data_IF_850925571106
#
_entry.id   IF_850925571106
#
_cell.length_a   1.000
_cell.length_b   1.000
_cell.length_c   1.000
_cell.angle_alpha   90.00
_cell.angle_beta   90.00
_cell.angle_gamma   90.00
#
_symmetry.space_group_name_H-M   'P 1'
#
loop_
_entity.id
_entity.type
_entity.pdbx_description
1 polymer ?
#
# COMPACT_ATOMS: atom_id res chain seq x y z
N UNK A 1 -24.24 18.96 -49.02
CA UNK A 1 -23.33 19.65 -48.27
C UNK A 1 -23.48 19.27 -46.66
N UNK A 2 -22.89 18.65 -46.21
CA UNK A 2 -22.99 18.51 -44.88
C UNK A 2 -21.75 17.69 -44.16
N UNK A 3 -20.36 17.72 -43.58
CA UNK A 3 -19.99 16.46 -42.78
C UNK A 3 -19.95 16.69 -41.47
N UNK A 4 -20.09 15.43 -41.08
CA UNK A 4 -20.71 15.16 -39.47
C UNK A 4 -19.39 15.20 -38.81
N UNK A 5 -19.37 16.28 -37.84
CA UNK A 5 -18.24 16.62 -37.45
C UNK A 5 -18.16 15.13 -35.98
N UNK A 6 -16.21 14.37 -36.60
CA UNK A 6 -16.37 13.59 -35.35
C UNK A 6 -15.98 14.43 -34.39
N UNK A 7 -16.66 13.60 -33.00
CA UNK A 7 -16.44 13.70 -31.49
C UNK A 7 -14.97 13.55 -31.79
N UNK A 8 -14.30 14.59 -31.33
CA UNK A 8 -12.30 14.38 -31.20
C UNK A 8 -13.16 13.80 -29.25
N UNK A 9 -12.29 12.46 -29.32
CA UNK A 9 -12.40 12.09 -28.14
C UNK A 9 -11.40 12.90 -27.21
N UNK A 10 -11.56 13.75 -26.16
CA UNK A 10 -10.72 13.95 -25.32
C UNK A 10 -9.91 13.23 -25.23
N UNK A 11 -8.72 12.97 -25.14
CA UNK A 11 -7.09 12.02 -24.60
C UNK A 11 -7.70 12.11 -23.17
N UNK A 12 -8.15 11.23 -22.56
CA UNK A 12 -8.63 10.28 -21.11
C UNK A 12 -7.19 10.25 -21.09
N UNK A 13 -6.29 10.87 -20.27
CA UNK A 13 -4.99 10.83 -19.79
C UNK A 13 -5.19 9.09 -19.44
N UNK A 14 -4.32 8.62 -20.10
CA UNK A 14 -4.01 7.39 -19.64
C UNK A 14 -3.74 6.88 -18.40
N UNK A 15 -4.75 6.99 -16.95
CA UNK A 15 -4.36 6.90 -15.69
C UNK A 15 -3.93 6.21 -15.19
N UNK A 16 -2.23 5.73 -16.23
CA UNK A 16 -1.46 5.00 -15.66
C UNK A 16 -0.75 5.63 -14.18
N UNK A 17 -1.42 5.20 -13.03
CA UNK A 17 -1.05 5.72 -11.69
C UNK A 17 0.15 5.37 -11.68
N UNK A 18 0.86 4.33 -11.97
CA UNK A 18 2.48 3.79 -11.95
C UNK A 18 3.22 4.90 -12.89
N UNK A 19 2.62 5.44 -13.74
CA UNK A 19 3.76 6.69 -14.09
C UNK A 19 3.47 8.18 -13.42
N UNK A 20 3.04 8.35 -12.11
CA UNK A 20 2.81 9.23 -11.31
C UNK A 20 4.04 9.32 -9.99
N UNK A 21 4.67 7.96 -10.25
CA UNK A 21 5.86 7.34 -9.41
C UNK A 21 6.87 7.62 -10.02
N UNK A 22 8.01 7.92 -9.26
CA UNK A 22 9.40 7.44 -9.81
C UNK A 22 10.39 6.07 -9.34
N UNK A 23 10.81 5.84 -10.61
CA UNK A 23 11.49 4.15 -10.69
C UNK A 23 11.68 3.75 -9.25
N UNK A 24 12.45 4.63 -8.56
CA UNK A 24 12.97 4.30 -7.11
C UNK A 24 11.76 4.25 -5.74
N UNK A 25 11.15 4.54 -6.35
CA UNK A 25 9.56 4.91 -5.44
C UNK A 25 8.85 3.75 -5.34
N UNK A 26 8.49 3.30 -7.13
CA UNK A 26 8.22 2.07 -7.32
C UNK A 26 8.70 0.62 -6.79
N UNK A 27 10.43 0.96 -6.66
CA UNK A 27 11.05 0.14 -6.43
C UNK A 27 10.90 -0.77 -4.74
N UNK A 28 10.64 1.04 -4.04
CA UNK A 28 10.30 0.77 -2.73
C UNK A 28 9.55 -0.41 -2.41
N UNK A 29 7.88 0.26 -3.10
CA UNK A 29 6.73 -0.16 -3.40
C UNK A 29 7.16 -1.79 -3.00
N UNK A 30 7.94 -2.62 -4.23
CA UNK A 30 8.16 -3.70 -4.42
C UNK A 30 8.76 -4.39 -3.31
N UNK A 31 9.81 -3.99 -2.85
CA UNK A 31 10.51 -4.06 -1.88
C UNK A 31 9.74 -4.37 -0.43
N UNK A 32 8.97 -3.15 -0.16
CA UNK A 32 7.87 -3.30 0.90
C UNK A 32 7.10 -3.99 0.81
N UNK A 33 6.80 -4.46 -0.27
CA UNK A 33 5.22 -5.25 -0.92
C UNK A 33 5.75 -6.84 -0.60
N UNK A 34 7.26 -7.14 -0.62
CA UNK A 34 8.09 -8.49 -1.03
C UNK A 34 7.85 -8.65 0.43
N UNK A 35 8.29 -7.73 1.54
CA UNK A 35 8.33 -8.06 3.33
C UNK A 35 7.34 -8.19 3.47
N UNK A 36 5.64 -7.96 3.51
CA UNK A 36 4.40 -7.27 3.65
C UNK A 36 3.97 -9.29 3.15
N UNK A 37 3.88 -9.33 2.16
CA UNK A 37 3.10 -10.17 1.27
C UNK A 37 4.12 -11.84 1.82
N UNK A 38 3.53 -12.26 2.89
CA UNK A 38 4.74 -13.42 3.88
C UNK A 38 4.39 -15.33 3.30
N UNK A 39 3.08 -15.00 2.69
CA UNK A 39 2.59 -16.25 2.08
C UNK A 39 3.14 -16.28 0.26
N UNK A 40 3.49 -15.25 -0.31
CA UNK A 40 3.81 -15.13 -1.48
C UNK A 40 2.71 -15.17 -3.04
N UNK A 41 1.54 -14.66 -2.34
CA UNK A 41 0.54 -14.94 -2.76
C UNK A 41 0.06 -13.74 -4.17
N UNK A 42 1.08 -12.61 -4.02
CA UNK A 42 0.93 -11.09 -4.71
C UNK A 42 -0.35 -10.77 -4.17
N UNK A 43 -0.69 -10.88 -3.26
CA UNK A 43 -1.41 -9.95 -2.33
C UNK A 43 -1.31 -10.17 -0.85
N UNK A 44 -1.76 -8.85 -0.02
CA UNK A 44 -1.84 -8.70 1.69
C UNK A 44 -2.42 -8.92 1.64
N UNK A 45 -2.57 -10.07 3.11
CA UNK A 45 -4.04 -10.19 3.36
C UNK A 45 -4.14 -9.96 4.84
N UNK A 46 -5.13 -10.18 5.80
CA UNK A 46 -5.35 -9.79 7.14
C UNK A 46 -4.03 -10.69 7.98
N UNK A 47 -3.64 -11.75 7.28
CA UNK A 47 -2.82 -12.54 8.24
C UNK A 47 -1.42 -12.05 7.76
N UNK A 48 -1.22 -11.71 6.73
CA UNK A 48 0.42 -11.50 5.94
C UNK A 48 0.49 -9.57 6.85
N UNK A 49 -0.63 -8.89 6.55
CA UNK A 49 -0.62 -7.54 8.06
C UNK A 49 -0.27 -7.74 9.58
N UNK A 50 -0.85 -9.01 10.04
CA UNK A 50 -0.78 -9.40 11.45
C UNK A 50 0.45 -9.81 11.63
N UNK A 51 1.00 -10.62 11.01
CA UNK A 51 2.97 -10.75 11.10
C UNK A 51 3.66 -9.78 10.42
N UNK A 52 3.37 -9.30 9.52
CA UNK A 52 3.97 -7.53 9.58
C UNK A 52 3.99 -6.66 10.73
N UNK A 53 3.08 -6.40 11.25
CA UNK A 53 2.93 -5.82 12.64
C UNK A 53 3.94 -6.32 13.54
N UNK A 54 3.61 -7.71 13.27
CA UNK A 54 4.12 -8.31 14.81
C UNK A 54 5.59 -8.68 14.75
N UNK A 55 6.57 -8.68 13.30
CA UNK A 55 7.92 -8.89 13.05
C UNK A 55 8.45 -7.44 13.03
N UNK A 56 7.54 -5.91 13.32
CA UNK A 56 8.26 -4.61 13.43
C UNK A 56 8.34 -4.28 14.51
N UNK A 57 8.38 -5.52 15.66
CA UNK A 57 7.78 -5.27 17.06
C UNK A 57 6.98 -4.38 17.53
N UNK A 58 6.53 -3.84 17.24
CA UNK A 58 4.78 -2.82 17.95
C UNK A 58 3.78 -4.13 17.90
N UNK A 59 4.00 -3.89 19.38
CA UNK A 59 2.34 -5.21 20.02
C UNK A 59 1.74 -4.08 19.31
N UNK A 60 0.64 -5.24 18.67
CA UNK A 60 -0.59 -4.86 18.10
C UNK A 60 -1.18 -4.48 19.08
N UNK A 61 -1.44 -3.10 19.34
CA UNK A 61 -2.08 -2.06 20.35
C UNK A 61 -1.48 -2.88 21.88
N UNK A 62 -0.06 -1.65 21.85
CA UNK A 62 0.12 -1.20 23.43
C UNK A 62 -1.04 -0.89 24.09
N UNK A 63 -1.53 -1.75 24.89
CA UNK A 63 -2.69 -1.47 25.34
C UNK A 63 -1.36 -1.06 26.62
N UNK A 64 -1.46 0.60 27.16
CA UNK A 64 -0.19 0.68 27.92
C UNK A 64 -0.92 0.27 29.08
N UNK A 65 0.11 -0.67 30.24
CA UNK A 65 -0.40 -1.30 31.61
C UNK A 65 -0.34 0.42 32.18
N UNK A 66 -2.00 0.37 32.71
CA UNK A 66 -2.05 1.39 33.34
C UNK A 66 -0.84 1.65 34.58
N UNK A 67 -0.58 3.05 34.53
CA UNK A 67 0.56 3.59 34.78
C UNK A 67 0.79 3.05 36.77
N UNK A 68 0.26 2.25 37.01
CA UNK A 68 0.18 2.02 38.92
C UNK A 68 1.03 1.19 39.24
N UNK A 69 1.54 -0.05 38.60
CA UNK A 69 2.23 -1.25 39.37
C UNK A 69 3.84 -1.27 39.61
N UNK A 70 4.00 -0.03 39.50
CA UNK A 70 5.80 0.15 40.01
C UNK A 70 5.78 1.24 41.32
N UNK A 71 4.89 1.63 42.26
CA UNK A 71 5.16 1.87 43.75
C UNK A 71 4.71 0.31 44.31
N UNK A 72 5.55 -0.63 44.66
CA UNK A 72 5.76 -0.93 46.28
C UNK A 72 7.10 -1.77 46.60
#
# INVERSE_FOLDING_TARGET
MAPKKAKKRTEGANSNVFSMFEQAQIQEFKEAFTIMDQNRDGFIDKADLRDTFAALGEPPFRVLPNSLDNIM
#
